data_IF_843225388597
#
_entry.id   IF_843225388597
#
_cell.length_a   1.000
_cell.length_b   1.000
_cell.length_c   1.000
_cell.angle_alpha   90.00
_cell.angle_beta   90.00
_cell.angle_gamma   90.00
#
_symmetry.space_group_name_H-M   'P 1'
#
loop_
_entity.id
_entity.type
_entity.pdbx_description
1 polymer ?
#
# COMPACT_ATOMS: atom_id res chain seq x y z
N UNK A 1 3.69 -43.88 17.38
CA UNK A 1 3.53 -42.67 16.70
C UNK A 1 2.62 -41.95 16.52
N UNK A 2 2.37 -40.22 17.55
CA UNK A 2 1.19 -39.78 17.35
C UNK A 2 0.78 -39.15 15.58
N UNK A 3 0.10 -39.86 15.14
CA UNK A 3 -0.18 -39.03 13.80
C UNK A 3 -0.37 -37.98 14.05
N UNK A 4 0.65 -36.79 13.37
CA UNK A 4 0.56 -35.81 13.41
C UNK A 4 -0.80 -35.00 12.45
N UNK A 5 -1.29 -34.33 13.45
CA UNK A 5 -2.27 -33.68 13.21
C UNK A 5 -2.23 -33.01 11.30
N UNK A 6 -3.06 -33.13 10.51
CA UNK A 6 -2.37 -33.01 8.97
C UNK A 6 -3.47 -31.55 9.11
N UNK A 7 -1.92 -30.78 9.16
CA UNK A 7 -1.94 -29.19 8.80
C UNK A 7 -3.14 -28.61 7.70
N UNK A 8 -3.86 -27.63 7.92
CA UNK A 8 -4.51 -27.65 6.56
C UNK A 8 -4.51 -26.16 6.55
N UNK A 9 -4.16 -25.80 5.10
CA UNK A 9 -3.75 -24.36 4.89
C UNK A 9 -5.02 -23.61 4.92
N UNK A 10 -5.07 -22.93 6.01
CA UNK A 10 -5.95 -21.38 6.35
C UNK A 10 -5.83 -20.30 5.26
N UNK A 11 -6.65 -20.16 4.52
CA UNK A 11 -7.12 -19.03 3.52
C UNK A 11 -7.50 -18.27 4.10
N UNK A 12 -6.06 -16.90 4.00
CA UNK A 12 -6.12 -15.66 4.93
C UNK A 12 -7.57 -14.59 4.30
N UNK A 13 -8.19 -14.76 2.95
CA UNK A 13 -9.63 -14.13 2.91
C UNK A 13 -10.88 -14.65 3.48
N UNK A 14 -11.17 -16.09 3.51
CA UNK A 14 -12.27 -16.55 4.23
C UNK A 14 -11.87 -17.02 5.42
N UNK A 15 -10.67 -17.33 6.03
CA UNK A 15 -10.26 -17.89 7.49
C UNK A 15 -10.71 -19.20 7.26
N UNK A 16 -11.26 -19.62 6.78
CA UNK A 16 -11.69 -21.48 6.53
C UNK A 16 -9.73 -22.23 6.22
N UNK A 17 -10.26 -23.16 6.81
CA UNK A 17 -9.39 -24.28 6.23
C UNK A 17 -9.86 -24.80 4.70
N UNK A 18 -8.41 -24.94 4.01
CA UNK A 18 -8.61 -25.56 2.67
C UNK A 18 -7.23 -26.77 2.73
N UNK A 19 -7.81 -27.88 1.68
CA UNK A 19 -7.50 -28.93 0.83
C UNK A 19 -6.43 -28.29 0.08
N UNK A 20 -5.68 -29.19 -0.39
CA UNK A 20 -4.30 -28.76 -1.76
C UNK A 20 -6.33 -28.81 -2.54
N UNK A 21 -6.70 -29.54 -2.98
CA UNK A 21 -8.08 -29.89 -4.19
C UNK A 21 -8.41 -28.17 -4.02
N UNK A 22 -8.83 -27.38 -3.09
CA UNK A 22 -9.05 -26.33 -2.81
C UNK A 22 -8.65 -24.90 -3.31
N UNK A 23 -7.08 -25.00 -3.99
CA UNK A 23 -6.23 -23.78 -3.79
C UNK A 23 -5.60 -24.02 -5.31
N UNK A 24 -6.14 -25.05 -6.19
CA UNK A 24 -5.39 -25.34 -7.56
C UNK A 24 -4.65 -24.08 -8.18
N UNK A 25 -5.33 -22.67 -8.04
CA UNK A 25 -5.38 -22.02 -8.94
C UNK A 25 -3.46 -21.30 -8.23
N UNK A 26 -3.50 -20.95 -7.26
CA UNK A 26 -2.45 -20.71 -6.19
C UNK A 26 -0.80 -21.32 -6.68
N UNK A 27 -1.36 -23.04 -6.27
CA UNK A 27 -0.78 -24.01 -6.13
C UNK A 27 0.16 -23.49 -7.63
N UNK A 28 -0.81 -23.92 -8.88
CA UNK A 28 -0.06 -23.72 -10.07
C UNK A 28 0.90 -22.73 -10.60
N UNK A 29 0.26 -21.33 -9.87
CA UNK A 29 1.33 -20.18 -10.09
C UNK A 29 2.85 -20.62 -9.43
N UNK A 30 2.49 -21.09 -8.08
CA UNK A 30 3.52 -20.91 -7.09
C UNK A 30 4.63 -22.29 -7.79
N UNK A 31 4.14 -22.99 -8.05
CA UNK A 31 4.49 -24.52 -9.12
C UNK A 31 5.72 -23.80 -10.25
N UNK A 32 5.16 -23.10 -10.83
CA UNK A 32 5.50 -22.72 -12.19
C UNK A 32 6.74 -21.41 -11.64
N UNK A 33 6.71 -20.70 -10.86
CA UNK A 33 7.25 -19.66 -10.45
C UNK A 33 8.74 -21.14 -10.07
N UNK A 34 8.20 -22.25 -9.16
CA UNK A 34 9.38 -22.86 -8.20
C UNK A 34 10.24 -23.59 -9.50
N UNK A 35 9.18 -24.14 -10.82
CA UNK A 35 10.23 -24.70 -11.56
C UNK A 35 10.84 -23.76 -12.54
N UNK A 36 10.50 -22.28 -12.65
CA UNK A 36 11.48 -21.19 -13.48
C UNK A 36 13.19 -21.30 -12.89
N UNK A 37 12.91 -21.00 -11.25
CA UNK A 37 13.65 -20.87 -10.38
C UNK A 37 14.81 -22.24 -9.97
N UNK A 38 14.13 -23.10 -10.39
CA UNK A 38 14.71 -24.52 -9.47
C UNK A 38 14.90 -25.72 -10.27
N UNK A 39 16.06 -25.91 -11.83
CA UNK A 39 16.09 -26.75 -12.71
C UNK A 39 15.75 -28.06 -12.25
N UNK A 40 15.81 -28.41 -11.86
CA UNK A 40 15.34 -30.07 -10.89
C UNK A 40 14.67 -30.11 -10.10
N UNK A 41 13.58 -29.37 -9.88
CA UNK A 41 12.77 -29.06 -8.96
C UNK A 41 11.28 -30.46 -9.04
N UNK A 42 11.41 -31.57 -9.69
CA UNK A 42 11.13 -32.76 -9.79
C UNK A 42 11.49 -33.81 -8.05
N UNK A 43 13.20 -33.57 -8.48
CA UNK A 43 13.98 -34.07 -7.84
C UNK A 43 14.11 -33.69 -6.83
N UNK A 44 13.92 -32.67 -6.43
CA UNK A 44 13.70 -32.17 -5.05
C UNK A 44 12.44 -32.30 -4.18
N UNK A 45 11.46 -33.01 -4.79
CA UNK A 45 10.07 -33.01 -4.33
C UNK A 45 9.73 -31.95 -3.78
N UNK A 46 10.05 -30.70 -4.70
CA UNK A 46 9.24 -29.27 -4.37
C UNK A 46 7.66 -29.43 -4.46
N UNK A 47 7.06 -30.25 -5.30
CA UNK A 47 5.72 -30.11 -5.81
C UNK A 47 4.93 -30.84 -3.99
N UNK A 48 5.70 -31.46 -3.45
CA UNK A 48 4.98 -31.74 -2.09
C UNK A 48 4.90 -30.85 -0.98
N UNK A 49 5.96 -29.74 -1.49
CA UNK A 49 6.16 -29.10 -0.23
C UNK A 49 6.16 -27.70 -0.66
N UNK A 50 5.02 -27.40 -1.54
CA UNK A 50 4.03 -26.39 -2.57
C UNK A 50 3.19 -26.46 -2.15
N UNK A 51 2.35 -27.37 -1.13
CA UNK A 51 1.36 -27.29 -0.73
C UNK A 51 1.34 -26.40 1.46
N UNK A 52 2.56 -27.29 1.86
CA UNK A 52 3.29 -27.13 3.15
C UNK A 52 3.14 -25.41 2.96
N UNK A 53 3.99 -24.99 1.95
CA UNK A 53 4.25 -23.37 2.26
C UNK A 53 2.82 -22.50 2.08
N UNK A 54 1.87 -22.91 2.09
CA UNK A 54 0.61 -22.52 2.42
C UNK A 54 -0.33 -22.42 4.00
N UNK A 55 0.22 -23.30 4.55
CA UNK A 55 -0.39 -23.26 5.78
C UNK A 55 0.57 -22.39 6.89
N UNK A 56 1.34 -22.23 6.30
CA UNK A 56 2.39 -21.19 7.62
C UNK A 56 2.62 -19.47 6.46
N UNK A 57 2.27 -19.22 5.80
CA UNK A 57 2.51 -18.65 4.66
C UNK A 57 2.70 -17.49 4.74
N UNK A 58 4.02 -16.79 4.73
CA UNK A 58 4.52 -15.17 4.81
C UNK A 58 3.71 -14.59 3.69
N UNK A 59 2.66 -14.98 2.63
CA UNK A 59 2.46 -14.65 1.30
C UNK A 59 1.23 -14.41 1.73
N UNK A 60 0.24 -13.65 0.93
CA UNK A 60 -0.94 -13.41 0.56
C UNK A 60 -1.63 -14.47 -0.65
N UNK A 61 -2.70 -15.32 -0.26
CA UNK A 61 -3.10 -16.27 -1.26
C UNK A 61 -4.46 -16.41 -0.94
N UNK A 62 -5.22 -17.16 -1.67
CA UNK A 62 -6.62 -17.14 -1.56
C UNK A 62 -7.12 -18.43 -2.44
N UNK A 63 -8.23 -19.07 -1.76
CA UNK A 63 -8.69 -20.26 -2.16
C UNK A 63 -9.53 -19.99 -3.49
N UNK A 64 -9.73 -21.30 -4.00
CA UNK A 64 -10.13 -21.04 -5.45
C UNK A 64 -11.77 -19.86 -5.33
N UNK A 65 -12.69 -20.94 -4.68
CA UNK A 65 -13.99 -19.95 -4.29
C UNK A 65 -13.78 -18.49 -3.76
N UNK A 66 -12.90 -18.07 -2.82
CA UNK A 66 -12.94 -16.52 -3.00
C UNK A 66 -12.04 -15.92 -3.91
N UNK A 67 -11.44 -16.64 -5.15
CA UNK A 67 -11.09 -15.91 -6.74
C UNK A 67 -12.22 -15.93 -7.30
N UNK A 68 -12.91 -17.09 -7.25
CA UNK A 68 -14.12 -17.18 -8.24
C UNK A 68 -15.52 -16.36 -7.85
N UNK A 69 -15.45 -16.16 -6.35
CA UNK A 69 -16.54 -15.30 -6.11
C UNK A 69 -15.94 -13.65 -6.08
N UNK A 70 -15.06 -13.30 -6.35
CA UNK A 70 -14.24 -12.12 -6.48
C UNK A 70 -14.04 -11.57 -4.90
N UNK A 71 -13.87 -12.06 -4.24
CA UNK A 71 -13.59 -12.09 -2.54
C UNK A 71 -12.16 -11.64 -2.80
N UNK A 72 -10.99 -11.98 -3.61
CA UNK A 72 -9.98 -11.95 -3.41
C UNK A 72 -9.58 -11.75 -4.84
N UNK A 73 -8.64 -11.52 -5.33
CA UNK A 73 -8.26 -10.73 -6.39
C UNK A 73 -6.72 -11.54 -6.97
N UNK A 74 -6.46 -12.33 -8.41
CA UNK A 74 -4.94 -12.71 -8.09
C UNK A 74 -4.21 -11.22 -8.71
N UNK A 75 -2.92 -12.24 -7.83
CA UNK A 75 -1.75 -10.73 -8.29
C UNK A 75 -1.08 -11.36 -9.68
N UNK A 76 -0.06 -10.90 -10.20
CA UNK A 76 1.09 -11.35 -11.26
C UNK A 76 2.69 -11.14 -10.75
N UNK A 77 2.85 -12.26 -10.08
CA UNK A 77 4.08 -12.41 -8.97
C UNK A 77 5.04 -12.15 -9.52
N UNK A 78 5.25 -12.12 -11.01
CA UNK A 78 6.63 -11.45 -11.61
C UNK A 78 6.30 -10.03 -11.86
N UNK A 79 5.07 -9.36 -11.39
CA UNK A 79 5.37 -7.83 -11.21
C UNK A 79 5.75 -7.18 -9.74
N UNK A 80 6.20 -8.02 -9.03
CA UNK A 80 6.17 -7.80 -7.76
C UNK A 80 7.56 -7.22 -7.57
N UNK A 81 8.09 -6.83 -6.89
CA UNK A 81 9.49 -6.57 -6.33
C UNK A 81 9.57 -6.99 -5.05
N UNK A 82 10.27 -8.26 -4.55
CA UNK A 82 10.31 -8.99 -3.90
C UNK A 82 11.92 -10.07 -4.06
N UNK A 83 12.20 -9.49 -2.78
CA UNK A 83 13.84 -11.34 -2.69
C UNK A 83 13.03 -12.53 -2.19
N UNK A 84 11.90 -12.05 -1.75
CA UNK A 84 11.00 -13.39 -1.28
C UNK A 84 9.95 -14.20 -1.95
N UNK A 85 9.14 -15.11 -1.60
CA UNK A 85 7.92 -15.49 -2.11
C UNK A 85 6.65 -14.83 -2.72
N UNK A 86 6.63 -14.25 -3.52
CA UNK A 86 5.81 -13.26 -3.89
C UNK A 86 4.18 -13.52 -3.70
N UNK A 87 3.28 -12.81 -3.32
CA UNK A 87 1.28 -13.02 -2.94
C UNK A 87 1.48 -13.24 -4.24
N UNK A 88 0.23 -14.09 -3.96
CA UNK A 88 -0.34 -15.08 -5.46
C UNK A 88 -1.56 -14.33 -5.23
N UNK A 89 -2.16 -13.78 -4.63
CA UNK A 89 -3.51 -13.19 -4.58
C UNK A 89 -3.98 -11.96 -3.43
N UNK A 90 -4.35 -11.04 -3.85
CA UNK A 90 -4.99 -9.95 -2.86
C UNK A 90 -6.49 -10.09 -2.19
N UNK A 91 -6.63 -10.02 -0.75
CA UNK A 91 -8.40 -9.80 -0.32
C UNK A 91 -7.62 -8.18 0.29
N UNK A 92 -9.19 -8.04 0.72
CA UNK A 92 -9.35 -6.65 1.53
C UNK A 92 -8.72 -7.36 2.92
N UNK A 93 -8.09 -6.09 3.63
CA UNK A 93 -7.54 -6.07 4.94
C UNK A 93 -8.11 -5.48 5.97
N UNK A 94 -9.11 -5.48 6.94
CA UNK A 94 -9.28 -4.55 7.64
C UNK A 94 -7.86 -3.47 8.59
N UNK A 95 -7.44 -2.45 8.74
CA UNK A 95 -6.59 -1.94 9.33
C UNK A 95 -7.30 -0.51 10.40
N UNK A 96 -6.60 0.12 11.06
CA UNK A 96 -6.75 1.11 11.93
C UNK A 96 -5.73 2.35 11.85
N UNK A 97 -6.25 3.49 11.26
CA UNK A 97 -5.61 4.48 10.71
C UNK A 97 -4.89 5.17 12.27
N UNK A 98 -3.61 5.57 12.42
CA UNK A 98 -2.75 6.23 12.72
C UNK A 98 -3.39 7.44 13.31
N UNK A 99 -4.12 8.19 12.29
CA UNK A 99 -4.03 9.80 12.42
C UNK A 99 -5.50 9.63 12.94
N UNK A 100 -6.61 9.35 12.60
CA UNK A 100 -7.98 9.29 12.95
C UNK A 100 -8.77 8.19 13.77
N UNK A 101 -7.38 7.25 13.76
CA UNK A 101 -8.08 6.19 14.67
C UNK A 101 -9.49 4.93 13.89
N UNK A 102 -9.76 5.83 12.90
CA UNK A 102 -10.96 5.11 12.60
C UNK A 102 -10.48 3.51 12.18
N UNK A 103 -11.36 2.50 11.08
CA UNK A 103 -10.99 1.45 10.59
C UNK A 103 -11.16 1.28 9.52
N UNK A 104 -10.32 0.94 8.45
CA UNK A 104 -10.51 0.85 7.23
C UNK A 104 -10.28 -0.49 6.33
N UNK A 105 -10.69 -0.13 4.93
CA UNK A 105 -10.25 -1.35 4.10
C UNK A 105 -8.64 -0.89 3.47
N UNK A 106 -7.77 -1.50 3.55
CA UNK A 106 -6.63 -2.01 2.69
C UNK A 106 -7.20 -2.41 1.69
N UNK A 107 -8.06 -2.34 0.43
CA UNK A 107 -8.82 -3.11 -0.46
C UNK A 107 -7.75 -3.71 -1.53
N UNK A 108 -8.02 -4.77 -1.93
CA UNK A 108 -7.09 -5.83 -2.85
C UNK A 108 -6.81 -4.97 -4.06
N UNK A 109 -8.01 -4.29 -4.32
CA UNK A 109 -7.37 -3.35 -6.12
C UNK A 109 -6.82 -2.68 -5.74
N UNK A 110 -6.21 -1.75 -4.51
CA UNK A 110 -5.32 -1.03 -3.71
C UNK A 110 -3.60 -1.92 -3.92
N UNK A 111 -3.89 -3.08 -2.76
CA UNK A 111 -2.45 -3.67 -2.94
C UNK A 111 -1.93 -3.96 -4.15
N UNK A 112 -3.01 -4.22 -5.59
CA UNK A 112 -2.83 -4.75 -6.78
C UNK A 112 -1.23 -3.61 -7.16
N UNK A 113 -2.04 -2.61 -7.53
CA UNK A 113 -2.12 -1.13 -7.75
C UNK A 113 -0.21 -0.75 -6.69
N UNK A 114 -0.28 -1.44 -5.65
CA UNK A 114 0.59 -0.62 -4.93
C UNK A 114 1.96 -1.72 -4.96
N UNK A 115 1.94 -2.97 -5.01
CA UNK A 115 2.75 -3.95 -5.29
C UNK A 115 3.18 -4.26 -6.59
N UNK A 116 2.27 -4.02 -7.85
CA UNK A 116 2.31 -4.46 -9.06
C UNK A 116 2.85 -2.93 -10.11
N UNK A 117 2.05 -2.36 -9.69
CA UNK A 117 2.55 -0.58 -10.55
C UNK A 117 3.28 0.04 -9.78
N UNK A 118 3.30 0.47 -8.68
CA UNK A 118 4.41 1.08 -7.72
C UNK A 118 5.72 0.93 -7.37
N UNK A 119 5.40 -0.55 -7.59
CA UNK A 119 6.22 -1.67 -7.05
C UNK A 119 6.71 -1.11 -5.37
N UNK A 120 6.23 -1.07 -4.54
CA UNK A 120 6.43 -1.11 -2.97
C UNK A 120 6.49 -2.70 -2.38
N UNK A 121 7.51 -2.81 -1.39
CA UNK A 121 7.62 -3.78 -1.03
C UNK A 121 6.48 -4.63 -0.61
N UNK A 122 6.03 -5.78 -0.71
CA UNK A 122 5.55 -6.48 -0.66
C UNK A 122 4.61 -6.87 1.08
N UNK A 123 5.31 -6.44 1.66
CA UNK A 123 4.74 -6.31 3.24
C UNK A 123 4.68 -4.68 3.24
N UNK A 124 4.74 -3.75 2.51
CA UNK A 124 4.01 -2.54 3.41
C UNK A 124 2.50 -2.32 3.55
N UNK A 125 2.49 -1.60 4.07
CA UNK A 125 0.77 -1.53 4.33
C UNK A 125 0.59 -0.04 4.41
N UNK A 126 -0.33 0.85 4.23
CA UNK A 126 -0.94 1.95 4.91
C UNK A 126 -0.98 2.24 5.84
N UNK A 127 -0.37 2.85 6.85
CA UNK A 127 -0.48 3.32 7.73
C UNK A 127 -1.73 4.80 8.52
N UNK A 128 -2.05 4.62 7.75
CA UNK A 128 -3.23 6.42 7.27
C UNK A 128 -4.21 5.91 5.97
N UNK A 129 -5.29 5.82 6.72
CA UNK A 129 -6.65 5.99 5.85
C UNK A 129 -6.70 6.86 4.30
N UNK A 130 -7.41 6.95 3.91
CA UNK A 130 -7.09 7.33 2.29
C UNK A 130 -7.51 9.02 2.51
N UNK A 131 -8.55 9.35 3.20
CA UNK A 131 -8.74 10.45 3.64
C UNK A 131 -7.60 11.14 4.39
N UNK A 132 -6.95 10.39 5.27
CA UNK A 132 -5.71 10.54 6.27
C UNK A 132 -4.81 10.78 5.07
N UNK A 133 -4.14 10.14 4.23
CA UNK A 133 -3.36 10.43 3.41
C UNK A 133 -3.42 11.61 2.46
N UNK A 134 -4.75 11.69 1.91
CA UNK A 134 -4.50 13.04 1.00
C UNK A 134 -4.32 14.39 1.98
N UNK A 135 -4.92 14.25 3.10
CA UNK A 135 -4.67 15.93 4.00
C UNK A 135 -3.36 15.79 4.26
N UNK A 136 -2.41 14.85 4.46
CA UNK A 136 -1.42 14.51 4.66
C UNK A 136 -0.24 15.08 3.54
N UNK A 137 -0.58 14.21 2.22
CA UNK A 137 0.09 14.66 1.05
C UNK A 137 0.05 15.99 0.53
N UNK A 138 -1.48 16.72 0.81
CA UNK A 138 -2.17 18.14 0.70
C UNK A 138 -1.23 19.04 1.28
N UNK A 139 -1.06 19.19 2.77
CA UNK A 139 -0.14 19.84 4.12
C UNK A 139 1.55 19.51 3.33
N UNK A 140 1.67 18.59 3.28
CA UNK A 140 3.57 18.29 2.08
C UNK A 140 4.11 18.98 1.42
N UNK A 141 2.38 19.21 0.33
CA UNK A 141 2.60 20.03 -1.03
C UNK A 141 2.42 21.59 -0.17
N UNK A 142 1.45 22.18 0.49
CA UNK A 142 1.51 23.36 0.25
C UNK A 142 2.92 23.54 1.32
N UNK A 143 3.45 22.87 2.75
CA UNK A 143 4.61 23.16 3.51
C UNK A 143 5.97 23.13 2.08
N UNK A 144 5.96 22.27 1.04
CA UNK A 144 7.05 22.83 0.02
C UNK A 144 6.58 24.45 -0.49
N UNK A 145 5.40 24.40 -1.01
CA UNK A 145 5.36 25.34 -1.73
C UNK A 145 5.67 26.84 -0.80
N UNK A 146 5.34 26.84 0.37
CA UNK A 146 5.83 28.09 1.06
C UNK A 146 7.25 27.92 1.80
N UNK A 147 7.72 26.91 1.50
CA UNK A 147 9.03 26.47 1.68
C UNK A 147 9.78 27.31 0.30
N UNK A 148 9.66 26.88 -0.86
CA UNK A 148 10.38 27.19 -2.01
C UNK A 148 10.04 28.96 -2.13
N UNK A 149 8.83 29.78 -1.69
CA UNK A 149 8.61 30.58 -1.73
C UNK A 149 9.48 31.71 -0.49
N UNK A 150 9.59 31.49 0.31
CA UNK A 150 10.59 31.91 1.57
C UNK A 150 11.70 31.72 1.87
N UNK A 151 12.35 31.03 0.67
CA UNK A 151 13.75 31.15 0.27
C UNK A 151 14.18 32.35 -0.03
N UNK A 152 13.01 32.59 -1.48
CA UNK A 152 13.38 33.92 -1.90
C UNK A 152 13.47 34.93 -1.04
N UNK A 153 13.99 36.49 -1.24
CA UNK A 153 14.16 37.58 -0.94
C UNK A 153 12.99 38.41 -0.89
N UNK A 154 12.92 38.77 0.06
CA UNK A 154 11.19 40.10 -0.04
C UNK A 154 11.21 40.42 -1.39
N UNK A 155 12.31 41.08 -2.33
CA UNK A 155 12.21 41.55 -3.16
C UNK A 155 12.01 40.72 -4.50
N UNK A 156 12.36 39.17 -4.45
CA UNK A 156 11.74 38.40 -5.45
C UNK A 156 10.22 37.40 -5.40
N UNK A 157 10.21 37.73 -4.61
CA UNK A 157 9.05 36.57 -4.05
C UNK A 157 7.83 38.00 -4.65
N UNK A 158 6.69 37.39 -5.74
CA UNK A 158 6.14 38.30 -6.39
C UNK A 158 4.32 38.22 -5.66
N UNK A 159 3.49 39.03 -6.12
CA UNK A 159 2.39 39.41 -5.28
C UNK A 159 1.48 37.96 -5.15
N UNK A 160 1.53 37.51 -6.69
CA UNK A 160 0.80 36.14 -6.54
C UNK A 160 1.20 34.96 -5.85
N UNK A 161 2.48 35.02 -5.74
CA UNK A 161 3.02 34.19 -4.91
C UNK A 161 2.79 34.63 -2.96
N UNK A 162 2.91 35.81 -2.51
CA UNK A 162 2.79 36.54 -1.13
C UNK A 162 0.91 36.38 -0.74
N UNK A 163 0.20 36.17 -1.91
CA UNK A 163 -1.39 35.87 -1.65
C UNK A 163 -1.49 34.38 -1.89
N UNK A 164 -0.60 33.81 -2.12
CA UNK A 164 -0.30 32.45 -2.43
C UNK A 164 -0.32 32.12 -0.57
N UNK A 165 0.86 32.53 -0.11
CA UNK A 165 1.38 32.24 1.16
C UNK A 165 0.08 32.70 2.41
N UNK A 166 -0.45 33.76 2.21
CA UNK A 166 -1.55 34.50 2.65
C UNK A 166 -2.68 32.72 2.93
N UNK A 167 -2.78 32.57 1.61
CA UNK A 167 -3.80 31.57 1.60
C UNK A 167 -4.07 30.42 2.01
N UNK A 168 -2.25 29.82 2.21
CA UNK A 168 -2.23 28.45 2.57
C UNK A 168 -1.87 28.87 4.03
N UNK A 169 -1.18 30.17 4.91
CA UNK A 169 -1.66 29.87 6.51
C UNK A 169 -3.08 30.39 7.14
N UNK A 170 -3.63 30.77 5.95
CA UNK A 170 -5.50 30.99 6.67
C UNK A 170 -5.87 29.58 6.44
N UNK A 171 -5.70 28.80 6.13
CA UNK A 171 -5.84 27.19 6.24
C UNK A 171 -5.18 26.84 6.87
N UNK A 172 -4.31 26.99 7.57
CA UNK A 172 -3.80 26.67 8.72
C UNK A 172 -4.05 26.97 9.55
N UNK A 173 -4.76 28.52 10.13
CA UNK A 173 -4.86 29.23 11.16
C UNK A 173 -4.07 29.69 11.74
N UNK A 174 -3.26 30.28 10.78
CA UNK A 174 -1.64 30.97 11.36
C UNK A 174 -2.01 32.01 11.24
N UNK A 175 -3.19 33.27 11.94
CA UNK A 175 -3.42 34.36 11.51
C UNK A 175 -2.17 35.27 11.89
N UNK A 176 -1.31 35.20 12.64
CA UNK A 176 0.26 36.39 13.12
C UNK A 176 1.17 36.12 11.98
N UNK A 177 1.17 35.25 11.25
CA UNK A 177 1.86 35.12 9.50
C UNK A 177 0.97 35.53 8.62
N UNK A 178 -0.18 35.20 8.48
CA UNK A 178 -1.66 35.86 7.27
C UNK A 178 -1.34 37.68 7.61
N UNK A 179 -1.28 38.19 8.92
CA UNK A 179 -1.08 39.39 9.05
C UNK A 179 0.14 40.13 8.52
N UNK A 180 1.40 39.00 8.57
CA UNK A 180 2.33 39.60 8.39
C UNK A 180 2.49 39.42 6.75
N UNK A 181 2.16 38.65 6.00
CA UNK A 181 2.55 38.47 4.70
C UNK A 181 1.50 39.83 3.59
N UNK A 182 0.19 39.44 4.60
CA UNK A 182 -0.78 40.74 4.18
C UNK A 182 -0.20 41.96 4.18
N UNK A 183 0.46 42.61 5.19
CA UNK A 183 0.74 43.41 5.59
C UNK A 183 2.44 43.95 4.43
N UNK A 184 3.03 43.35 3.84
CA UNK A 184 3.20 43.49 2.83
C UNK A 184 2.88 43.53 1.52
N UNK A 185 2.15 42.85 1.00
CA UNK A 185 1.34 42.96 0.19
C UNK A 185 0.62 44.25 -0.09
N UNK A 186 -0.31 44.81 0.79
CA UNK A 186 -0.69 46.07 0.78
C UNK A 186 0.55 47.18 0.97
N UNK A 187 1.68 46.77 1.17
CA UNK A 187 2.69 47.77 1.24
C UNK A 187 2.79 47.90 -0.22
N UNK A 188 3.05 47.46 -1.20
CA UNK A 188 3.29 46.85 -2.65
C UNK A 188 1.71 47.70 -3.27
N UNK A 189 0.65 47.15 -2.88
CA UNK A 189 -0.40 48.25 -3.50
C UNK A 189 -0.18 49.15 -3.35
N UNK A 190 0.11 50.12 -2.60
CA UNK A 190 0.22 51.47 -2.47
C UNK A 190 1.11 51.88 -2.58
N UNK A 191 2.23 51.43 -3.37
CA UNK A 191 3.29 52.12 -4.40
C UNK A 191 3.25 51.81 -6.10
#
# INVERSE_FOLDING_TARGET
MKRSKTKFAKCPCCLTDKYRTEIKTCISILEKIERQEFKHYKELKLDQYTYESFIDSEFEWACDNCLESKKAILASPGLQETPWTPHLAYSDTELKCSSCRKEFLFKKEEKKIWYESYKLPINAEPNNCLECRRKIRNQNLENKTISEILKKTEDEITDNELERVVEIYTLWDKMDRVKYYQSILNKRNKN
#
